data_IF_378407554377
#
_entry.id   IF_378407554377
#
_cell.length_a   1.000
_cell.length_b   1.000
_cell.length_c   1.000
_cell.angle_alpha   90.00
_cell.angle_beta   90.00
_cell.angle_gamma   90.00
#
_symmetry.space_group_name_H-M   'P 1'
#
loop_
_entity.id
_entity.type
_entity.pdbx_description
1 polymer ?
#
# COMPACT_ATOMS: atom_id res chain seq x y z
N UNK A 1 -22.60 -5.86 8.96
CA UNK A 1 -21.45 -6.89 8.30
C UNK A 1 -20.32 -5.40 8.25
N UNK A 2 -18.89 -6.16 8.66
CA UNK A 2 -17.55 -4.43 8.83
C UNK A 2 -17.03 -5.06 7.11
N UNK A 3 -16.62 -3.79 7.02
CA UNK A 3 -15.57 -4.26 6.10
C UNK A 3 -14.06 -3.76 6.14
N UNK A 4 -13.24 -5.14 5.74
CA UNK A 4 -11.52 -4.80 5.74
C UNK A 4 -11.54 -3.87 4.50
N UNK A 5 -11.48 -2.75 4.31
CA UNK A 5 -10.67 -2.01 3.11
C UNK A 5 -9.23 -2.05 2.25
N UNK A 6 -8.68 -2.70 1.88
CA UNK A 6 -7.22 -2.81 1.99
C UNK A 6 -6.43 -2.55 0.61
N UNK A 7 -5.95 -1.15 1.04
CA UNK A 7 -5.02 -0.14 -0.04
C UNK A 7 -3.95 -1.40 -0.19
N UNK A 8 -3.31 -1.84 -1.06
CA UNK A 8 -1.97 -2.74 -1.43
C UNK A 8 -1.10 -1.96 -1.78
N UNK A 9 0.16 -2.47 -1.59
CA UNK A 9 1.57 -1.98 -1.93
C UNK A 9 1.53 -1.75 -3.61
N UNK A 10 2.47 -1.31 -3.95
CA UNK A 10 3.30 -1.35 -5.24
C UNK A 10 3.71 -2.80 -5.66
N UNK A 11 3.08 -2.77 -6.92
CA UNK A 11 3.09 -3.70 -8.20
C UNK A 11 2.41 -4.89 -7.18
N UNK A 12 1.63 -4.60 -6.55
CA UNK A 12 0.88 -5.85 -5.84
C UNK A 12 0.21 -6.44 -6.50
N UNK A 13 -0.99 -7.54 -5.95
CA UNK A 13 -2.31 -7.95 -6.02
C UNK A 13 -2.55 -8.70 -4.59
N UNK A 14 -3.78 -9.45 -4.86
CA UNK A 14 -4.53 -10.02 -3.86
C UNK A 14 -3.62 -11.38 -3.52
N UNK A 15 -2.79 -11.81 -4.23
CA UNK A 15 -1.83 -13.24 -3.31
C UNK A 15 -0.81 -12.74 -2.66
N UNK A 16 -0.80 -11.54 -2.49
CA UNK A 16 0.32 -11.31 -1.24
C UNK A 16 -0.38 -11.44 0.03
N UNK A 17 -1.67 -11.02 -0.06
CA UNK A 17 -2.45 -11.52 1.63
C UNK A 17 -3.41 -12.65 1.48
N UNK A 18 -3.71 -13.75 0.53
CA UNK A 18 -4.40 -14.56 0.44
C UNK A 18 -4.32 -15.43 1.31
N UNK A 19 -3.49 -15.71 2.30
CA UNK A 19 -3.20 -16.47 3.46
C UNK A 19 -3.82 -16.02 4.34
N UNK A 20 -4.41 -14.79 4.09
CA UNK A 20 -4.63 -14.33 5.87
C UNK A 20 -6.57 -14.59 5.96
N UNK A 21 -6.82 -14.89 7.54
CA UNK A 21 -7.86 -15.33 7.61
C UNK A 21 -8.57 -13.86 7.99
N UNK A 22 -10.15 -13.84 7.62
CA UNK A 22 -10.39 -12.34 8.42
C UNK A 22 -11.48 -13.15 9.36
N UNK A 23 -12.16 -12.92 10.35
CA UNK A 23 -13.12 -13.03 11.29
C UNK A 23 -14.68 -12.79 10.23
N UNK A 24 -15.62 -13.56 10.60
CA UNK A 24 -16.53 -14.03 9.53
C UNK A 24 -17.60 -12.93 9.62
N UNK A 25 -17.55 -11.86 10.66
CA UNK A 25 -18.25 -10.31 10.47
C UNK A 25 -17.63 -9.70 9.25
N UNK A 26 -16.42 -9.67 9.58
CA UNK A 26 -15.62 -9.22 8.24
C UNK A 26 -15.75 -9.55 6.62
N UNK A 27 -15.86 -8.48 5.56
CA UNK A 27 -15.48 -8.60 4.45
C UNK A 27 -14.18 -8.24 4.18
N UNK A 28 -13.47 -8.89 3.28
CA UNK A 28 -11.58 -8.19 3.12
C UNK A 28 -12.09 -8.09 1.33
N UNK A 29 -12.32 -6.19 1.12
CA UNK A 29 -11.97 -5.85 -0.02
C UNK A 29 -10.13 -5.19 -0.36
N UNK A 30 -10.23 -5.82 -0.99
CA UNK A 30 -8.34 -5.29 -1.61
C UNK A 30 -8.25 -4.90 -2.78
N UNK A 31 -7.66 -3.53 -2.57
CA UNK A 31 -7.73 -2.50 -4.02
C UNK A 31 -6.27 -2.47 -4.23
N UNK A 32 -5.89 -2.23 -5.75
CA UNK A 32 -4.65 -2.66 -6.04
C UNK A 32 -4.26 -1.57 -6.92
N UNK A 33 -3.53 -1.03 -7.25
CA UNK A 33 -3.42 0.29 -8.42
C UNK A 33 -4.35 0.16 -9.56
N UNK A 34 -4.44 0.77 -10.82
CA UNK A 34 -5.10 2.27 -10.18
C UNK A 34 -6.35 2.80 -8.73
N UNK A 35 -6.41 1.73 -7.62
CA UNK A 35 -7.03 2.01 -6.84
C UNK A 35 -9.00 2.12 -6.85
N UNK A 36 -9.77 1.78 -8.07
CA UNK A 36 -10.84 2.09 -8.38
C UNK A 36 -11.89 1.50 -7.16
N UNK A 37 -12.13 2.82 -6.67
CA UNK A 37 -13.16 2.24 -5.72
C UNK A 37 -14.85 3.10 -5.56
N UNK A 38 -15.79 2.78 -6.00
CA UNK A 38 -17.13 2.74 -5.75
C UNK A 38 -17.49 3.96 -4.64
N UNK A 39 -17.30 5.27 -4.27
CA UNK A 39 -17.01 6.08 -3.15
C UNK A 39 -18.41 5.56 -2.07
N UNK A 40 -19.67 5.24 -2.66
CA UNK A 40 -20.90 4.41 -1.71
C UNK A 40 -20.89 3.44 -0.99
N UNK A 41 -19.06 2.90 -0.83
CA UNK A 41 -18.81 1.89 -0.32
C UNK A 41 -18.48 2.03 0.96
N UNK A 42 -18.38 2.94 1.78
CA UNK A 42 -18.16 3.89 3.00
C UNK A 42 -20.12 3.58 3.78
N UNK A 43 -20.95 3.95 2.77
CA UNK A 43 -22.67 4.01 3.15
C UNK A 43 -22.95 2.05 2.88
N UNK A 44 -22.29 1.37 2.64
CA UNK A 44 -22.86 0.36 2.33
C UNK A 44 -22.84 -0.77 3.58
N UNK A 45 -21.72 -0.53 4.53
CA UNK A 45 -21.20 -1.22 5.76
C UNK A 45 -21.10 -0.51 6.81
N UNK A 46 -21.76 -1.61 8.03
CA UNK A 46 -21.77 -0.80 9.31
C UNK A 46 -20.86 0.03 9.50
N UNK A 47 -19.34 -1.05 9.08
CA UNK A 47 -18.10 -0.44 9.58
C UNK A 47 -16.95 -0.79 8.66
N UNK A 48 -16.54 0.67 7.93
CA UNK A 48 -15.27 0.23 7.07
C UNK A 48 -14.08 0.96 8.15
N UNK A 49 -13.08 -0.13 7.86
CA UNK A 49 -11.44 -0.26 8.67
C UNK A 49 -10.50 -0.03 7.30
N UNK A 50 -10.48 1.17 6.80
CA UNK A 50 -9.55 1.23 5.89
C UNK A 50 -8.00 0.43 6.48
N UNK A 51 -7.28 -0.14 5.24
CA UNK A 51 -6.15 -0.26 5.91
C UNK A 51 -4.84 -0.11 4.69
N UNK A 52 -4.16 1.10 5.12
CA UNK A 52 -3.25 0.90 3.65
C UNK A 52 -1.76 0.08 4.09
N UNK A 53 -1.06 -0.40 3.04
CA UNK A 53 0.19 -0.94 2.98
C UNK A 53 1.28 -0.76 1.84
N UNK A 54 2.42 0.01 2.80
CA UNK A 54 3.41 0.49 1.68
C UNK A 54 2.97 1.61 1.34
N UNK A 55 2.83 1.34 -0.36
CA UNK A 55 2.65 2.57 -1.21
C UNK A 55 0.85 2.81 -0.99
N UNK A 56 0.27 2.12 -0.68
CA UNK A 56 -0.64 1.93 -0.35
C UNK A 56 -1.68 2.73 0.89
N UNK A 57 -0.79 3.38 1.73
CA UNK A 57 -0.66 4.20 3.43
C UNK A 57 -1.01 5.68 2.39
N UNK A 58 0.03 5.82 1.02
CA UNK A 58 -0.12 6.90 0.31
C UNK A 58 -1.67 7.04 -0.13
N UNK A 59 -1.70 6.10 -0.71
CA UNK A 59 -2.89 6.40 -1.35
C UNK A 59 -4.16 6.53 -1.10
N UNK A 60 -4.35 5.88 0.09
CA UNK A 60 -5.05 5.81 1.09
C UNK A 60 -5.95 7.23 1.92
N UNK A 61 -4.35 7.63 2.06
CA UNK A 61 -4.33 9.09 2.99
C UNK A 61 -4.87 10.28 1.49
N UNK A 62 -4.81 10.29 0.68
CA UNK A 62 -5.11 10.92 -1.09
C UNK A 62 -6.43 10.41 -0.97
N UNK A 63 -6.76 9.31 -1.66
CA UNK A 63 -8.44 9.26 -1.29
C UNK A 63 -9.21 9.44 -0.38
N UNK A 64 -9.27 9.23 1.45
CA UNK A 64 -9.70 9.69 2.08
C UNK A 64 -9.55 11.23 2.18
N UNK A 65 -8.97 12.30 2.19
CA UNK A 65 -8.21 13.66 2.03
C UNK A 65 -9.10 14.22 0.87
N UNK A 66 -8.82 13.62 -0.36
CA UNK A 66 -9.64 14.79 -1.46
C UNK A 66 -11.56 13.85 -1.11
N UNK A 67 -12.22 12.87 -1.12
CA UNK A 67 -13.09 12.79 -0.67
C UNK A 67 -13.95 12.98 0.63
N UNK A 68 -13.17 13.85 1.23
CA UNK A 68 -13.19 14.51 2.82
C UNK A 68 -13.87 13.27 3.74
N UNK A 69 -13.22 11.70 3.59
CA UNK A 69 -14.09 10.61 4.09
C UNK A 69 -13.34 10.25 5.54
N UNK A 70 -13.84 10.54 6.39
CA UNK A 70 -13.69 10.23 8.18
C UNK A 70 -14.06 8.67 8.20
N UNK A 71 -13.03 7.88 8.78
CA UNK A 71 -13.38 6.43 9.42
C UNK A 71 -12.75 6.80 10.86
N UNK A 72 -13.18 5.57 11.82
CA UNK A 72 -12.89 5.47 13.15
C UNK A 72 -11.44 4.95 13.37
N UNK A 73 -11.41 4.05 12.42
CA UNK A 73 -10.33 3.49 12.62
C UNK A 73 -10.01 3.65 11.21
N UNK A 74 -8.38 4.09 10.89
CA UNK A 74 -7.48 3.86 9.65
C UNK A 74 -6.09 3.42 10.41
N UNK A 75 -5.69 2.39 9.37
CA UNK A 75 -4.43 1.15 9.85
C UNK A 75 -3.56 1.91 8.58
N UNK A 76 -2.37 1.70 9.36
CA UNK A 76 -0.96 2.14 7.95
C UNK A 76 -0.55 0.96 9.33
N UNK A 77 0.74 0.09 7.99
CA UNK A 77 1.39 -0.80 7.76
C UNK A 77 2.51 -0.84 6.96
N UNK A 78 3.42 -0.68 7.69
CA UNK A 78 4.84 -0.63 7.03
C UNK A 78 4.93 0.71 5.60
N UNK A 79 4.37 1.81 6.41
CA UNK A 79 4.07 2.72 5.21
C UNK A 79 3.87 4.10 5.66
N UNK A 80 3.75 5.17 5.17
CA UNK A 80 3.61 6.43 5.27
C UNK A 80 3.02 7.56 4.07
N UNK A 81 1.96 8.40 4.63
CA UNK A 81 1.21 9.42 3.64
C UNK A 81 2.30 10.29 2.97
N UNK A 82 3.73 9.85 3.69
CA UNK A 82 4.87 10.65 2.67
C UNK A 82 5.63 9.51 2.71
N UNK A 83 5.43 9.15 1.41
CA UNK A 83 5.99 7.73 0.82
C UNK A 83 7.60 7.96 0.53
N UNK A 84 7.74 9.36 0.20
CA UNK A 84 9.17 10.30 -0.17
C UNK A 84 9.16 11.03 0.59
N UNK A 85 10.56 11.22 1.21
CA UNK A 85 10.62 11.98 2.06
C UNK A 85 11.55 11.87 3.52
N UNK A 86 11.54 12.77 4.61
CA UNK A 86 12.18 12.36 5.80
C UNK A 86 11.17 10.98 6.44
N UNK A 87 9.93 10.80 6.53
CA UNK A 87 9.10 10.00 6.97
C UNK A 87 8.82 8.45 6.09
N UNK A 88 9.89 8.90 4.72
CA UNK A 88 9.32 7.31 4.31
C UNK A 88 10.52 7.22 3.48
N UNK A 89 11.04 6.59 1.78
CA UNK A 89 12.13 6.27 1.29
C UNK A 89 12.65 7.70 0.94
N UNK A 90 14.05 7.84 1.20
CA UNK A 90 14.90 8.88 0.28
C UNK A 90 14.75 9.35 -1.19
N UNK A 91 14.64 10.77 -1.12
CA UNK A 91 14.15 10.58 -3.17
C UNK A 91 15.56 10.04 -3.67
N UNK A 92 16.48 9.63 -3.73
CA UNK A 92 17.69 9.53 -3.89
C UNK A 92 17.45 7.79 -4.28
N UNK A 93 17.08 6.94 -3.08
CA UNK A 93 16.84 5.83 -3.35
C UNK A 93 15.93 5.55 -3.84
N UNK A 94 14.41 5.88 -4.59
CA UNK A 94 13.24 5.67 -4.84
C UNK A 94 13.95 5.82 -6.18
N UNK A 95 14.24 7.19 -6.41
CA UNK A 95 15.11 7.20 -8.27
C UNK A 95 15.76 6.13 -8.55
N UNK A 96 17.10 6.15 -8.09
CA UNK A 96 18.01 4.89 -7.92
C UNK A 96 16.74 3.49 -8.16
N UNK A 97 15.86 3.20 -7.13
CA UNK A 97 15.25 2.16 -7.85
C UNK A 97 14.40 1.95 -8.90
N UNK A 98 13.51 3.04 -9.46
CA UNK A 98 13.21 2.82 -10.86
C UNK A 98 13.85 3.18 -11.45
N UNK A 99 15.06 3.92 -12.07
CA UNK A 99 16.11 4.01 -12.73
C UNK A 99 16.67 2.82 -13.47
N UNK A 100 16.72 1.63 -12.19
CA UNK A 100 17.88 0.26 -12.32
C UNK A 100 16.43 -0.32 -11.87
N UNK A 101 15.37 -0.30 -12.35
CA UNK A 101 14.25 -1.32 -12.07
C UNK A 101 14.18 -2.17 -13.81
N UNK A 102 14.35 -3.82 -13.33
CA UNK A 102 14.57 -4.70 -14.15
C UNK A 102 13.52 -5.85 -13.45
N UNK A 103 13.30 -6.84 -14.18
CA UNK A 103 13.21 -8.57 -13.38
C UNK A 103 13.99 -9.08 -12.49
N UNK A 104 15.03 -8.80 -12.52
CA UNK A 104 16.22 -9.43 -11.83
C UNK A 104 15.83 -8.28 -10.63
N UNK A 105 16.45 -6.88 -10.75
CA UNK A 105 16.22 -6.14 -9.31
C UNK A 105 15.15 -6.12 -8.51
N UNK A 106 13.56 -6.22 -9.52
CA UNK A 106 12.38 -6.47 -8.81
C UNK A 106 12.33 -7.74 -7.95
N UNK A 107 13.01 -8.98 -8.36
CA UNK A 107 13.03 -10.39 -7.58
C UNK A 107 13.74 -9.90 -5.91
N UNK A 108 15.10 -9.29 -6.47
CA UNK A 108 16.07 -8.52 -5.29
C UNK A 108 15.17 -7.61 -4.60
N UNK A 109 14.19 -7.02 -4.82
CA UNK A 109 13.79 -6.09 -3.80
C UNK A 109 12.36 -7.02 -3.54
N UNK A 110 11.74 -7.73 -3.61
CA UNK A 110 10.88 -9.15 -3.27
C UNK A 110 12.07 -9.72 -2.12
N UNK A 111 12.77 -10.08 -2.60
CA UNK A 111 13.71 -10.79 -1.29
C UNK A 111 13.80 -9.66 0.06
N UNK A 112 14.19 -8.57 -0.02
CA UNK A 112 14.77 -7.21 0.97
C UNK A 112 12.92 -7.02 1.80
N UNK A 113 12.28 -7.45 0.98
CA UNK A 113 10.86 -7.60 2.10
C UNK A 113 10.43 -8.64 2.81
N UNK A 114 11.83 -9.69 2.99
CA UNK A 114 11.61 -10.42 4.29
C UNK A 114 10.98 -11.56 3.57
N UNK A 115 10.06 -11.52 2.31
CA UNK A 115 9.12 -12.56 1.88
C UNK A 115 9.47 -14.03 1.92
N UNK A 116 9.01 -15.18 2.71
CA UNK A 116 9.12 -16.29 2.58
C UNK A 116 8.71 -17.20 1.87
N UNK A 117 8.32 -18.43 2.32
CA UNK A 117 7.77 -19.28 1.33
C UNK A 117 6.45 -19.14 1.09
N UNK A 118 6.02 -18.17 2.02
CA UNK A 118 3.88 -18.10 2.05
C UNK A 118 3.48 -17.12 1.21
N UNK A 119 4.73 -16.20 0.74
CA UNK A 119 4.59 -15.12 -0.29
C UNK A 119 4.34 -15.75 -1.84
N UNK A 120 3.22 -15.97 -2.59
CA UNK A 120 3.23 -15.95 -3.57
C UNK A 120 3.39 -14.31 -4.14
N UNK A 121 3.78 -14.74 -5.86
CA UNK A 121 4.57 -13.52 -6.66
C UNK A 121 3.11 -13.08 -7.27
N UNK A 122 3.01 -11.82 -7.36
CA UNK A 122 1.64 -11.24 -7.80
C UNK A 122 1.71 -11.76 -9.45
N UNK A 123 0.69 -11.46 -10.18
CA UNK A 123 0.63 -11.96 -11.43
C UNK A 123 0.46 -11.06 -12.41
N UNK A 124 1.35 -9.88 -12.31
CA UNK A 124 1.51 -8.74 -13.09
C UNK A 124 2.53 -9.01 -14.33
N UNK A 125 2.12 -8.14 -15.39
CA UNK A 125 3.37 -7.76 -16.60
C UNK A 125 4.57 -6.97 -15.88
N UNK A 126 5.79 -7.03 -15.93
CA UNK A 126 7.22 -6.11 -15.77
C UNK A 126 6.49 -4.98 -16.27
N UNK A 127 6.28 -4.56 -17.03
CA UNK A 127 6.14 -3.01 -17.38
C UNK A 127 5.23 -2.83 -16.41
N UNK A 128 4.22 -3.03 -16.57
CA UNK A 128 2.59 -2.50 -15.82
C UNK A 128 3.48 -2.32 -14.37
N UNK A 129 4.09 -3.06 -13.60
CA UNK A 129 4.63 -2.92 -11.86
C UNK A 129 6.09 -1.74 -12.34
N UNK A 130 6.58 -1.44 -13.36
CA UNK A 130 7.62 -0.28 -13.49
C UNK A 130 6.67 1.00 -13.74
N UNK A 131 5.54 1.13 -15.04
CA UNK A 131 4.52 1.97 -15.39
C UNK A 131 3.86 2.68 -13.90
N UNK A 132 3.26 1.82 -13.37
CA UNK A 132 2.56 2.04 -11.79
C UNK A 132 3.86 3.23 -10.91
N UNK A 133 5.08 2.34 -10.97
CA UNK A 133 5.90 3.60 -9.99
C UNK A 133 6.60 4.65 -10.57
N UNK A 134 6.49 4.63 -11.99
CA UNK A 134 6.41 6.00 -13.17
C UNK A 134 5.66 6.56 -13.01
N UNK A 135 4.22 6.11 -12.79
CA UNK A 135 3.29 6.97 -12.26
C UNK A 135 2.96 7.69 -11.24
N UNK A 136 3.55 7.03 -10.41
CA UNK A 136 3.83 7.62 -8.44
C UNK A 136 4.23 8.84 -8.59
N UNK A 137 5.89 8.68 -9.59
CA UNK A 137 6.62 9.41 -9.44
C UNK A 137 5.81 11.08 -9.74
N UNK A 138 5.64 10.65 -11.01
CA UNK A 138 5.12 11.87 -11.58
C UNK A 138 3.81 12.89 -10.98
N UNK A 139 3.06 11.72 -10.30
CA UNK A 139 2.24 12.06 -9.24
C UNK A 139 2.52 12.33 -8.09
N UNK A 140 3.18 12.47 -7.85
CA UNK A 140 3.62 12.66 -6.18
C UNK A 140 3.74 13.94 -5.33
N UNK A 141 2.39 14.14 -4.78
CA UNK A 141 2.32 14.80 -3.67
C UNK A 141 2.42 14.33 -1.77
N UNK A 142 3.06 14.81 -1.24
CA UNK A 142 2.76 14.47 -0.04
C UNK A 142 1.59 14.87 0.87
N UNK A 143 1.08 13.47 1.34
CA UNK A 143 -0.41 13.42 1.93
C UNK A 143 -0.50 14.04 3.83
N UNK A 144 -1.14 14.64 4.05
CA UNK A 144 -1.17 14.81 5.78
C UNK A 144 -1.57 13.41 5.91
N UNK A 145 -1.19 13.19 7.14
CA UNK A 145 -1.47 12.01 8.12
C UNK A 145 -3.17 11.85 8.64
N UNK A 146 -3.65 10.75 7.95
CA UNK A 146 -5.43 10.06 8.61
C UNK A 146 -5.13 9.31 9.31
N UNK A 147 -4.47 8.54 9.29
CA UNK A 147 -3.87 7.48 10.35
C UNK A 147 -4.32 7.09 11.72
N UNK A 148 -5.25 6.60 12.23
CA UNK A 148 -5.33 6.45 13.40
C UNK A 148 -4.36 5.54 14.13
N UNK A 149 -3.74 4.51 13.44
CA UNK A 149 -2.77 3.41 14.18
C UNK A 149 -1.67 3.06 13.74
N UNK A 150 -0.72 2.94 13.26
CA UNK A 150 0.31 2.98 12.48
C UNK A 150 1.36 1.37 13.24
N UNK A 151 1.48 0.69 12.55
CA UNK A 151 2.18 -0.93 12.68
C UNK A 151 3.41 -0.53 11.84
N UNK A 152 4.79 -0.97 12.25
CA UNK A 152 5.78 -0.76 11.59
C UNK A 152 6.64 -1.63 12.31
N UNK A 153 7.41 -3.14 11.00
CA UNK A 153 8.18 -4.07 11.57
C UNK A 153 9.52 -3.77 11.62
N UNK A 154 9.75 -4.14 12.66
CA UNK A 154 10.93 -3.22 13.44
C UNK A 154 12.44 -3.92 12.47
N UNK A 155 12.10 -4.51 11.45
CA UNK A 155 12.90 -5.10 10.56
C UNK A 155 13.08 -5.09 9.26
N UNK A 156 12.06 -3.66 8.79
CA UNK A 156 11.62 -3.14 7.88
C UNK A 156 12.96 -2.69 6.94
N UNK A 157 13.30 -3.09 5.67
CA UNK A 157 14.70 -2.36 5.01
C UNK A 157 13.72 -1.82 3.82
N UNK A 158 12.79 -1.48 3.75
CA UNK A 158 12.61 -0.67 2.67
C UNK A 158 11.93 0.51 2.84
N UNK A 159 11.33 0.53 4.45
CA UNK A 159 10.87 1.78 5.13
C UNK A 159 10.97 1.80 6.46
N UNK A 160 12.53 1.82 6.53
CA UNK A 160 13.03 2.47 7.96
C UNK A 160 11.70 2.89 9.41
N UNK A 161 11.78 1.92 10.18
CA UNK A 161 10.91 2.42 11.86
C UNK A 161 11.93 3.97 12.27
N UNK A 162 11.50 5.03 11.84
CA UNK A 162 12.25 6.29 12.26
C UNK A 162 11.88 6.73 14.00
#
# INVERSE_FOLDING_TARGET
MKLILFFNGWGMDENIISHIEVPAEYILKVLNFPYNLDDNIFQQYDEVIPIGWSFGCYYLAKYLTEKNIKCKKIISLNGSPEMIGKNGISQGVFDLTLNTLTPDTLQKFYGNMGIDSTFSPAEKVFQDIKDELQYFKDNYVPQKNVFTHAFIGEKDKIIPAS
#
